data_IF_660107680426
#
_entry.id   IF_660107680426
#
_cell.length_a   1.000
_cell.length_b   1.000
_cell.length_c   1.000
_cell.angle_alpha   90.00
_cell.angle_beta   90.00
_cell.angle_gamma   90.00
#
_symmetry.space_group_name_H-M   'P 1'
#
loop_
_entity.id
_entity.type
_entity.pdbx_description
1 polymer ?
#
# COMPACT_ATOMS: atom_id res chain seq x y z
N UNK A 1 65.09 -63.58 -18.81
CA UNK A 1 65.22 -62.40 -19.43
C UNK A 1 63.78 -61.60 -20.16
N UNK A 2 64.16 -60.16 -19.42
CA UNK A 2 63.29 -59.05 -19.64
C UNK A 2 63.62 -58.42 -21.09
N UNK A 3 62.49 -58.43 -22.17
CA UNK A 3 62.09 -56.46 -21.79
C UNK A 3 59.86 -56.78 -22.30
N UNK A 4 59.82 -55.92 -21.12
CA UNK A 4 59.26 -54.41 -21.22
C UNK A 4 58.95 -54.16 -22.65
N UNK A 5 58.03 -53.02 -23.08
CA UNK A 5 57.53 -52.46 -23.44
C UNK A 5 56.27 -51.86 -22.98
N UNK A 6 56.15 -50.58 -22.68
CA UNK A 6 54.70 -49.66 -22.51
C UNK A 6 54.52 -48.86 -23.58
N UNK A 7 52.91 -48.91 -23.68
CA UNK A 7 52.01 -47.99 -24.42
C UNK A 7 50.86 -47.73 -23.91
N UNK A 8 50.90 -46.65 -23.73
CA UNK A 8 49.52 -45.67 -23.00
C UNK A 8 48.38 -46.01 -24.57
N UNK A 9 47.13 -45.45 -23.51
CA UNK A 9 46.56 -44.65 -23.87
C UNK A 9 44.58 -44.51 -23.49
N UNK A 10 44.24 -43.27 -22.84
CA UNK A 10 43.21 -43.35 -22.04
C UNK A 10 42.02 -43.72 -22.42
N UNK A 11 41.08 -44.24 -21.17
CA UNK A 11 39.56 -44.26 -21.67
C UNK A 11 38.66 -44.06 -20.55
N UNK A 12 38.48 -42.33 -20.58
CA UNK A 12 37.86 -41.80 -19.97
C UNK A 12 36.50 -42.12 -18.55
N UNK A 13 36.58 -42.18 -17.52
CA UNK A 13 35.91 -42.25 -16.73
C UNK A 13 35.43 -41.35 -16.64
N UNK A 14 33.56 -41.42 -17.19
CA UNK A 14 32.45 -40.21 -16.97
C UNK A 14 32.03 -40.13 -15.28
N UNK A 15 32.45 -39.51 -14.59
CA UNK A 15 32.35 -39.47 -13.28
C UNK A 15 30.98 -37.98 -13.41
N UNK A 16 29.89 -38.41 -13.33
CA UNK A 16 28.49 -38.11 -12.79
C UNK A 16 28.50 -37.46 -12.15
N UNK A 17 29.00 -35.58 -11.86
CA UNK A 17 28.69 -34.79 -11.27
C UNK A 17 27.70 -34.71 -10.85
N UNK A 18 26.59 -35.21 -9.52
CA UNK A 18 25.84 -34.66 -9.21
C UNK A 18 26.11 -33.16 -8.52
N UNK A 19 25.30 -32.19 -9.58
CA UNK A 19 25.40 -30.64 -8.67
C UNK A 19 24.63 -30.45 -7.72
N UNK A 20 24.90 -31.21 -6.59
CA UNK A 20 24.40 -30.62 -5.40
C UNK A 20 24.55 -28.92 -5.54
N UNK A 21 23.60 -28.00 -5.55
CA UNK A 21 23.64 -26.76 -5.28
C UNK A 21 23.10 -26.56 -4.10
N UNK A 22 23.65 -26.97 -3.51
CA UNK A 22 23.96 -26.04 -2.02
C UNK A 22 24.67 -25.44 -2.45
N UNK A 23 24.33 -23.95 -2.42
CA UNK A 23 24.57 -22.46 -2.55
C UNK A 23 24.11 -21.98 -1.20
N UNK A 24 25.15 -21.92 -0.56
CA UNK A 24 24.97 -21.59 1.17
C UNK A 24 25.13 -19.56 1.36
N UNK A 25 23.57 -19.92 2.28
CA UNK A 25 23.40 -18.72 3.71
C UNK A 25 24.13 -16.93 3.20
N UNK A 26 23.24 -16.44 2.08
CA UNK A 26 23.54 -15.29 3.12
C UNK A 26 22.16 -14.86 3.76
N UNK A 27 22.21 -14.46 4.75
CA UNK A 27 21.55 -13.32 5.60
C UNK A 27 20.79 -12.70 5.15
N UNK A 28 19.28 -12.52 4.94
CA UNK A 28 18.07 -12.02 4.13
C UNK A 28 16.78 -12.05 4.14
N UNK A 29 16.01 -12.13 5.79
CA UNK A 29 14.84 -12.58 5.43
C UNK A 29 14.28 -11.06 5.58
N UNK A 30 13.49 -10.75 4.34
CA UNK A 30 12.60 -10.30 3.97
C UNK A 30 12.47 -10.30 2.29
N UNK A 31 11.21 -10.68 2.32
CA UNK A 31 9.90 -9.18 2.41
C UNK A 31 8.59 -10.03 3.07
N UNK A 32 8.17 -9.63 4.10
CA UNK A 32 7.03 -8.87 4.63
C UNK A 32 6.24 -7.88 3.88
N UNK A 33 6.35 -7.82 2.62
CA UNK A 33 5.58 -6.90 2.16
C UNK A 33 4.35 -7.47 1.56
N UNK A 34 3.04 -7.48 2.11
CA UNK A 34 1.77 -7.96 1.29
C UNK A 34 1.88 -7.87 -0.14
N UNK A 35 1.34 -8.92 -1.44
CA UNK A 35 1.33 -8.65 -2.63
C UNK A 35 0.89 -7.16 -3.20
N UNK A 36 0.08 -6.34 -2.20
CA UNK A 36 -0.60 -5.76 -2.38
C UNK A 36 0.11 -4.23 -2.63
N UNK A 37 1.38 -4.17 -2.19
CA UNK A 37 2.54 -3.18 -2.17
C UNK A 37 3.57 -3.36 -3.11
N UNK A 38 3.72 -5.01 -3.73
CA UNK A 38 4.82 -5.44 -5.08
C UNK A 38 4.60 -5.11 -6.30
N UNK A 39 5.27 -4.28 -6.96
CA UNK A 39 6.65 -3.97 -7.05
C UNK A 39 7.53 -3.04 -6.18
N UNK A 40 7.81 -3.15 -4.13
CA UNK A 40 8.50 -1.97 -3.92
C UNK A 40 8.26 -0.44 -3.95
N UNK A 41 6.67 0.00 -3.51
CA UNK A 41 7.23 1.50 -3.27
C UNK A 41 8.15 1.50 -1.89
N UNK A 42 9.26 2.76 -2.18
CA UNK A 42 10.21 2.69 -1.22
C UNK A 42 9.71 3.34 -0.35
N UNK A 43 8.47 3.21 0.22
CA UNK A 43 8.27 3.67 1.77
C UNK A 43 9.10 3.32 3.05
N UNK A 44 8.56 4.27 4.14
CA UNK A 44 10.19 4.24 5.06
C UNK A 44 9.32 4.20 6.38
N UNK A 45 9.94 3.21 6.96
CA UNK A 45 9.89 2.43 8.17
C UNK A 45 9.62 3.69 9.18
N UNK A 46 8.77 3.61 9.81
CA UNK A 46 8.57 4.71 11.18
C UNK A 46 9.59 3.96 12.49
N UNK A 47 10.44 4.68 12.75
CA UNK A 47 10.96 4.61 14.27
C UNK A 47 9.80 4.35 15.54
N UNK A 48 9.61 3.62 15.88
CA UNK A 48 8.56 3.46 17.14
C UNK A 48 7.44 3.10 17.06
N UNK A 49 7.03 2.73 15.26
CA UNK A 49 5.96 2.29 14.83
C UNK A 49 5.92 0.85 14.07
N UNK A 50 6.96 -0.04 15.01
CA UNK A 50 7.32 -0.91 14.37
C UNK A 50 6.34 -2.84 14.99
N UNK A 51 5.29 -1.60 16.13
CA UNK A 51 4.70 -3.04 16.64
C UNK A 51 2.99 -2.60 17.28
N UNK A 52 2.19 -1.23 16.43
CA UNK A 52 1.44 -0.22 16.53
C UNK A 52 0.06 -1.72 16.92
N UNK A 53 -0.72 -0.61 17.53
CA UNK A 53 -1.77 -1.20 17.53
C UNK A 53 -3.41 -0.47 16.81
N UNK A 54 -3.80 -0.84 15.64
CA UNK A 54 -5.27 -0.20 15.35
C UNK A 54 -6.40 -0.48 15.43
N UNK A 55 -7.33 0.61 15.74
CA UNK A 55 -8.81 -0.21 15.49
C UNK A 55 -9.30 0.65 14.66
N UNK A 56 -10.31 0.14 13.73
CA UNK A 56 -11.11 0.21 12.56
C UNK A 56 -12.50 0.38 12.77
N UNK A 57 -13.12 1.30 12.57
CA UNK A 57 -14.34 1.74 12.79
C UNK A 57 -14.71 2.30 10.78
N UNK A 58 -15.95 2.33 10.97
CA UNK A 58 -17.10 2.94 9.82
C UNK A 58 -16.69 4.40 9.68
N UNK A 59 -16.86 5.23 8.72
CA UNK A 59 -16.55 6.98 9.21
C UNK A 59 -17.58 7.57 8.21
N UNK A 60 -17.85 8.42 8.51
CA UNK A 60 -18.86 9.11 7.99
C UNK A 60 -17.75 10.41 6.91
N UNK A 61 -16.77 10.76 7.40
CA UNK A 61 -16.10 11.96 6.43
C UNK A 61 -14.43 11.25 5.79
N UNK A 62 -14.45 10.16 6.31
CA UNK A 62 -13.36 9.46 5.37
C UNK A 62 -13.81 7.71 5.40
N UNK A 63 -13.16 7.21 4.49
CA UNK A 63 -13.44 5.72 4.24
C UNK A 63 -13.31 5.14 5.80
N UNK A 64 -12.32 5.40 7.01
CA UNK A 64 -12.37 4.80 7.88
C UNK A 64 -12.22 5.89 9.27
N UNK A 65 -12.39 5.66 10.24
CA UNK A 65 -12.01 6.28 11.48
C UNK A 65 -11.04 4.63 11.60
N UNK A 66 -9.29 5.44 12.26
CA UNK A 66 -8.42 4.62 12.27
C UNK A 66 -7.91 4.89 14.19
N UNK A 67 -7.74 4.22 14.88
CA UNK A 67 -7.90 4.31 16.52
C UNK A 67 -6.52 4.30 16.53
N UNK A 68 -5.59 4.70 16.54
CA UNK A 68 -4.04 4.33 16.31
C UNK A 68 -3.54 4.23 18.14
N UNK A 69 -2.64 2.96 18.61
CA UNK A 69 -2.34 2.49 20.05
C UNK A 69 -1.05 1.75 19.97
N UNK A 70 -0.26 1.61 21.04
CA UNK A 70 0.71 1.43 21.02
C UNK A 70 2.33 1.66 20.23
N UNK A 71 2.30 2.83 19.69
CA UNK A 71 3.28 3.86 19.10
C UNK A 71 4.00 4.50 20.14
N UNK A 72 5.50 4.01 20.06
CA UNK A 72 6.62 4.85 20.62
C UNK A 72 6.65 6.32 20.67
N UNK A 73 6.91 6.79 20.90
CA UNK A 73 6.78 8.31 20.32
C UNK A 73 7.71 8.55 19.95
N UNK A 74 7.24 9.23 19.07
CA UNK A 74 7.83 9.75 17.71
C UNK A 74 7.89 11.37 17.06
N UNK A 75 8.44 11.73 15.72
CA UNK A 75 8.14 13.36 15.30
C UNK A 75 7.27 12.89 13.83
N UNK A 76 6.39 11.73 13.67
CA UNK A 76 5.87 11.65 12.54
C UNK A 76 4.37 11.34 12.63
N UNK A 77 4.33 10.19 13.77
CA UNK A 77 3.08 10.12 14.08
C UNK A 77 2.38 9.70 15.42
N UNK A 78 1.46 10.16 16.44
CA UNK A 78 0.89 9.48 17.45
C UNK A 78 -0.28 8.61 17.73
N UNK A 79 -0.28 8.27 18.74
CA UNK A 79 -1.46 7.27 18.99
C UNK A 79 -3.24 8.23 19.10
N UNK A 80 -4.08 7.69 19.19
CA UNK A 80 -5.25 8.80 19.24
C UNK A 80 -5.71 8.57 17.59
N UNK A 81 -7.33 8.61 17.51
CA UNK A 81 -7.74 8.87 16.56
C UNK A 81 -7.39 9.72 15.51
N UNK A 82 -7.48 9.03 13.92
CA UNK A 82 -7.24 9.50 12.81
C UNK A 82 -8.37 9.04 11.48
N UNK A 83 -8.60 10.21 10.47
CA UNK A 83 -8.97 9.50 9.24
C UNK A 83 -8.00 8.09 8.59
N UNK A 84 -9.43 7.69 7.97
CA UNK A 84 -8.39 6.29 7.55
C UNK A 84 -9.17 6.05 5.79
N UNK A 85 -8.26 5.42 5.35
CA UNK A 85 -8.22 5.55 4.05
C UNK A 85 -7.83 4.09 3.48
N UNK A 86 -8.59 3.38 2.18
CA UNK A 86 -8.46 1.77 1.52
C UNK A 86 -6.98 2.15 0.69
N UNK A 87 -6.24 1.12 1.03
CA UNK A 87 -5.02 0.92 -0.17
C UNK A 87 -5.50 0.24 -0.92
N UNK A 88 -6.47 -0.83 -1.10
CA UNK A 88 -6.92 -1.81 -1.75
C UNK A 88 -8.58 -1.95 -1.75
N UNK A 89 -8.99 -2.45 -2.83
CA UNK A 89 -10.74 -2.19 -2.95
C UNK A 89 -11.12 -3.58 -2.70
N UNK A 90 -10.44 -4.88 -2.95
CA UNK A 90 -10.30 -6.40 -3.08
C UNK A 90 -10.32 -6.90 -1.51
N UNK A 91 -9.31 -6.35 -1.01
CA UNK A 91 -9.00 -6.91 0.74
C UNK A 91 -10.20 -6.45 1.52
N UNK A 92 -10.83 -7.09 2.26
CA UNK A 92 -11.53 -7.16 3.53
C UNK A 92 -10.89 -6.56 4.35
N UNK A 93 -11.75 -6.01 5.39
CA UNK A 93 -11.41 -5.66 6.45
C UNK A 93 -12.40 -5.51 7.44
N UNK A 94 -12.35 -5.84 8.87
CA UNK A 94 -13.48 -5.68 9.69
C UNK A 94 -13.24 -3.79 10.41
N UNK A 95 -14.29 -3.60 9.64
CA UNK A 95 -14.32 -2.17 9.81
C UNK A 95 -15.46 -1.89 10.80
N UNK A 96 -16.17 -2.92 11.94
CA UNK A 96 -17.09 -2.53 12.84
C UNK A 96 -16.49 -2.58 14.22
N UNK A 97 -15.26 -2.20 14.23
CA UNK A 97 -14.85 -2.38 15.59
C UNK A 97 -13.67 -3.22 15.93
N UNK A 98 -13.27 -3.80 14.33
CA UNK A 98 -11.71 -4.68 14.22
C UNK A 98 -10.59 -3.94 14.39
N UNK A 99 -9.97 -4.79 15.41
CA UNK A 99 -8.51 -4.53 16.36
C UNK A 99 -7.70 -5.54 15.60
N UNK A 100 -6.35 -4.89 14.93
CA UNK A 100 -4.87 -5.34 14.59
C UNK A 100 -4.14 -5.16 15.37
N UNK A 101 -3.35 -6.19 16.07
CA UNK A 101 -2.01 -5.89 16.58
C UNK A 101 -0.66 -6.30 15.97
N UNK A 102 0.26 -5.91 16.30
CA UNK A 102 1.53 -5.73 15.31
C UNK A 102 1.32 -5.25 14.25
N UNK A 103 0.52 -4.03 13.93
CA UNK A 103 0.89 -3.11 12.87
C UNK A 103 2.01 -2.42 12.31
N UNK A 104 2.80 -2.80 11.34
CA UNK A 104 3.58 -1.69 10.67
C UNK A 104 3.76 -0.46 10.28
N UNK A 105 4.52 0.49 10.54
CA UNK A 105 3.46 1.90 10.25
C UNK A 105 5.13 2.73 9.07
N UNK A 106 4.55 2.68 7.97
CA UNK A 106 5.47 3.05 6.94
C UNK A 106 5.11 4.61 6.58
N UNK A 107 6.24 5.50 6.23
CA UNK A 107 6.22 6.95 6.02
C UNK A 107 5.88 6.78 4.49
N UNK A 108 4.90 7.73 3.44
CA UNK A 108 5.48 7.76 2.21
C UNK A 108 5.90 9.09 2.15
N UNK A 109 6.53 9.66 3.29
CA UNK A 109 7.41 11.22 2.63
C UNK A 109 8.20 11.09 2.10
N UNK A 110 7.96 12.23 0.94
CA UNK A 110 9.49 12.10 -0.43
C UNK A 110 9.79 10.52 -1.00
N UNK A 111 8.32 10.30 -1.30
CA UNK A 111 8.32 8.82 -2.15
C UNK A 111 7.67 8.91 -3.13
N UNK A 112 8.07 9.04 -4.53
CA UNK A 112 7.63 9.48 -5.68
C UNK A 112 6.48 8.90 -6.35
N UNK A 113 6.37 7.50 -6.06
CA UNK A 113 5.39 6.70 -6.48
C UNK A 113 4.10 7.24 -5.56
N UNK A 114 4.11 7.38 -4.50
CA UNK A 114 3.10 8.56 -3.35
C UNK A 114 2.63 9.85 -3.39
N UNK A 115 3.73 10.29 -4.22
CA UNK A 115 3.45 11.56 -4.57
C UNK A 115 1.84 11.82 -5.24
N UNK A 116 1.65 11.50 -5.99
CA UNK A 116 0.15 11.96 -6.31
C UNK A 116 -1.16 11.77 -5.35
N UNK A 117 -0.90 10.76 -4.59
CA UNK A 117 -1.70 10.37 -3.19
C UNK A 117 -1.64 11.65 -2.28
N UNK A 118 -0.51 11.92 -1.91
CA UNK A 118 0.23 13.26 -0.89
C UNK A 118 -0.46 14.28 -1.37
N UNK A 119 -0.49 14.35 -2.91
CA UNK A 119 -0.79 15.68 -3.58
C UNK A 119 -2.40 16.03 -3.38
N UNK A 120 -3.32 14.72 -3.31
CA UNK A 120 -4.89 14.36 -3.26
C UNK A 120 -5.10 15.05 -1.93
N UNK A 121 -4.25 14.13 -0.80
CA UNK A 121 -4.63 14.74 0.32
C UNK A 121 -4.31 16.04 1.18
N UNK A 122 -3.45 16.88 0.06
CA UNK A 122 -3.63 18.29 0.15
C UNK A 122 -4.23 19.27 -0.02
N UNK A 123 -5.05 18.71 -0.99
CA UNK A 123 -5.88 19.59 -1.92
C UNK A 123 -7.19 18.83 -1.76
N UNK A 124 -6.98 17.33 -0.77
CA UNK A 124 -8.83 17.06 -0.33
C UNK A 124 -9.85 17.80 0.09
N UNK A 125 -9.49 18.89 1.31
CA UNK A 125 -10.09 19.64 2.05
C UNK A 125 -11.08 20.89 1.15
N UNK A 126 -10.25 21.53 -0.11
CA UNK A 126 -10.30 22.12 -1.08
C UNK A 126 -11.49 22.10 -1.71
N UNK A 127 -11.32 20.54 -1.79
CA UNK A 127 -12.14 19.79 -3.13
C UNK A 127 -13.90 19.89 -2.39
N UNK A 128 -13.44 19.42 -1.14
CA UNK A 128 -14.87 18.60 -0.13
C UNK A 128 -15.73 20.46 0.15
N UNK A 129 -14.88 20.97 0.67
CA UNK A 129 -15.47 22.42 0.53
C UNK A 129 -15.59 23.23 -0.43
N UNK A 130 -15.48 23.46 -1.70
CA UNK A 130 -16.06 23.62 -2.81
C UNK A 130 -16.78 23.36 -3.34
N UNK A 131 -17.29 21.98 -3.07
CA UNK A 131 -18.24 21.37 -3.91
C UNK A 131 -18.97 20.30 -2.70
N UNK A 132 -19.74 20.44 -2.14
CA UNK A 132 -20.26 19.42 -1.14
C UNK A 132 -20.95 18.16 -1.43
N UNK A 133 -20.59 18.04 -2.99
CA UNK A 133 -21.36 16.98 -3.40
C UNK A 133 -20.25 15.56 -3.67
N UNK A 134 -19.01 17.01 -3.79
CA UNK A 134 -17.52 15.53 -3.47
C UNK A 134 -17.74 15.25 -1.70
N UNK A 135 -17.59 13.71 -1.54
CA UNK A 135 -17.66 13.26 -0.54
C UNK A 135 -16.60 12.24 0.06
N UNK A 136 -16.44 11.56 0.80
CA UNK A 136 -15.14 10.42 0.80
C UNK A 136 -14.97 9.29 0.15
N UNK A 137 -16.18 9.18 -0.98
CA UNK A 137 -16.39 7.70 -1.76
C UNK A 137 -15.86 8.39 -3.23
N UNK A 138 -16.03 9.69 -3.23
CA UNK A 138 -15.55 10.06 -4.78
C UNK A 138 -13.67 10.09 -4.51
N UNK A 139 -13.20 10.76 -3.43
CA UNK A 139 -11.96 10.42 -2.82
C UNK A 139 -11.31 9.00 -2.54
N UNK A 140 -11.83 8.13 -2.40
CA UNK A 140 -11.60 6.83 -2.01
C UNK A 140 -11.42 6.33 -3.68
N UNK A 141 -12.39 6.46 -4.42
CA UNK A 141 -12.57 5.75 -5.61
C UNK A 141 -10.96 6.82 -6.23
N UNK A 142 -10.53 7.71 -6.44
CA UNK A 142 -9.71 8.81 -6.51
C UNK A 142 -8.05 7.66 -5.90
N UNK A 143 -8.00 7.90 -5.22
CA UNK A 143 -7.15 6.68 -3.78
C UNK A 143 -7.19 5.32 -4.85
N UNK A 144 -7.95 4.67 -4.85
CA UNK A 144 -7.90 3.28 -5.81
C UNK A 144 -7.42 3.36 -7.25
N UNK A 145 -7.67 4.56 -8.37
CA UNK A 145 -7.59 5.06 -9.71
C UNK A 145 -5.80 5.31 -9.50
N UNK A 146 -5.34 6.19 -8.72
CA UNK A 146 -4.39 6.17 -8.16
C UNK A 146 -2.93 5.28 -7.70
N UNK A 147 -3.92 3.92 -7.56
CA UNK A 147 -2.74 2.81 -7.25
C UNK A 147 -2.43 2.14 -8.56
N UNK A 148 -1.53 1.41 -8.51
CA UNK A 148 -1.39 0.67 -10.13
C UNK A 148 -0.81 -0.95 -9.31
N UNK A 149 -1.41 -1.27 -8.31
CA UNK A 149 -1.69 -2.43 -7.67
C UNK A 149 -2.52 -2.41 -6.39
N UNK A 150 -3.43 -3.35 -6.32
CA UNK A 150 -3.73 -3.51 -7.64
C UNK A 150 -4.70 -2.52 -8.48
N UNK A 151 -4.94 -3.39 -9.71
CA UNK A 151 -5.19 -2.02 -10.78
C UNK A 151 -6.83 -2.01 -10.87
N UNK A 152 -6.94 -0.88 -10.62
CA UNK A 152 -8.12 -0.08 -10.41
C UNK A 152 -9.00 0.56 -11.30
N UNK A 153 -9.80 0.01 -12.37
CA UNK A 153 -10.20 0.75 -13.72
C UNK A 153 -11.86 1.17 -13.64
N UNK A 154 -11.58 2.15 -12.71
CA UNK A 154 -13.36 2.78 -12.49
C UNK A 154 -13.95 2.23 -14.02
N UNK A 155 -13.63 2.25 -15.22
CA UNK A 155 -14.33 2.50 -16.71
C UNK A 155 -14.80 0.63 -16.74
N UNK A 156 -13.87 0.32 -16.20
CA UNK A 156 -14.14 -1.89 -16.60
C UNK A 156 -14.80 -2.23 -15.43
N UNK A 157 -14.83 -1.87 -14.31
CA UNK A 157 -15.64 -2.03 -13.09
C UNK A 157 -17.07 -2.22 -13.03
N UNK A 158 -17.94 -3.57 -12.66
CA UNK A 158 -19.08 -3.82 -12.33
C UNK A 158 -19.38 -3.06 -11.68
N UNK A 159 -20.73 -2.58 -11.15
CA UNK A 159 -21.56 -2.07 -9.45
C UNK A 159 -21.20 -3.17 -8.66
N UNK A 160 -21.84 -4.34 -9.25
CA UNK A 160 -21.69 -5.43 -8.33
C UNK A 160 -20.42 -5.92 -7.24
N UNK A 161 -19.29 -5.07 -8.05
CA UNK A 161 -18.00 -5.95 -7.68
C UNK A 161 -17.51 -4.62 -6.70
N UNK A 162 -18.00 -3.15 -6.36
CA UNK A 162 -18.02 -2.44 -5.93
C UNK A 162 -18.20 -2.56 -4.20
N UNK A 163 -17.16 -2.38 -3.14
CA UNK A 163 -17.67 -2.12 -1.77
C UNK A 163 -19.03 -1.60 -1.30
N UNK A 164 -19.86 -2.58 -0.72
CA UNK A 164 -21.09 -1.99 -0.81
C UNK A 164 -21.77 -0.69 0.26
N UNK A 165 -20.58 0.29 1.16
CA UNK A 165 -20.11 1.37 0.98
C UNK A 165 -20.63 2.08 -0.23
N UNK A 166 -20.19 2.23 -1.54
CA UNK A 166 -19.95 2.50 -2.44
C UNK A 166 -21.36 2.71 -3.47
N UNK A 167 -22.45 1.34 -2.90
CA UNK A 167 -23.12 1.09 -4.11
C UNK A 167 -24.38 1.67 -3.10
N UNK A 168 -25.61 2.01 -3.50
CA UNK A 168 -27.29 2.21 -2.83
C UNK A 168 -28.24 1.84 -4.00
N UNK A 169 -29.05 1.25 -3.20
CA UNK A 169 -29.89 0.52 -4.26
C UNK A 169 -29.76 0.02 -5.39
N UNK A 170 -28.49 -0.99 -5.95
CA UNK A 170 -27.49 -1.20 -6.90
C UNK A 170 -26.92 -0.05 -7.76
N UNK A 171 -27.11 0.89 -7.86
CA UNK A 171 -26.29 2.06 -8.22
C UNK A 171 -25.33 2.35 -7.67
N UNK A 172 -24.44 3.20 -8.35
CA UNK A 172 -22.99 4.25 -7.58
C UNK A 172 -24.20 4.79 -6.61
N UNK A 173 -23.10 4.93 -5.83
CA UNK A 173 -23.45 6.43 -4.72
C UNK A 173 -22.34 7.10 -4.66
N UNK A 174 -21.91 7.61 -5.64
CA UNK A 174 -21.00 8.39 -6.18
C UNK A 174 -21.09 8.80 -7.38
N UNK A 175 -20.37 10.01 -8.24
CA UNK A 175 -20.59 10.63 -9.03
C UNK A 175 -19.28 10.14 -10.01
N UNK A 176 -19.15 9.63 -11.21
CA UNK A 176 -18.23 9.37 -12.12
C UNK A 176 -17.34 10.40 -12.68
N UNK A 177 -18.14 11.47 -12.79
CA UNK A 177 -17.88 12.95 -13.49
C UNK A 177 -16.83 13.72 -12.01
N UNK A 178 -17.33 13.58 -11.26
CA UNK A 178 -16.17 14.52 -10.27
C UNK A 178 -14.92 13.18 -9.74
N UNK A 179 -14.99 11.68 -9.86
CA UNK A 179 -13.89 11.11 -10.07
C UNK A 179 -12.70 11.61 -10.74
N UNK A 180 -13.26 11.53 -11.79
CA UNK A 180 -12.67 12.12 -13.16
C UNK A 180 -12.13 13.57 -13.19
N UNK A 181 -13.02 14.80 -12.53
CA UNK A 181 -12.71 15.79 -12.43
C UNK A 181 -11.07 15.73 -11.24
N UNK A 182 -11.14 15.34 -10.72
CA UNK A 182 -10.42 14.96 -8.97
C UNK A 182 -9.11 14.36 -10.02
N UNK A 183 -9.03 13.38 -10.44
CA UNK A 183 -8.35 12.81 -11.05
C UNK A 183 -7.38 13.52 -11.92
N UNK A 184 -8.10 14.32 -13.34
CA UNK A 184 -7.31 14.70 -14.06
C UNK A 184 -6.28 16.51 -13.79
N UNK A 185 -7.23 16.76 -12.17
CA UNK A 185 -6.64 17.79 -10.92
C UNK A 185 -5.38 17.27 -10.46
N UNK A 186 -5.81 15.73 -10.49
CA UNK A 186 -4.10 15.37 -9.28
C UNK A 186 -3.09 15.36 -10.31
N UNK A 187 -3.28 14.64 -11.60
CA UNK A 187 -2.51 14.37 -13.01
C UNK A 187 -1.92 15.85 -13.19
N UNK A 188 -2.57 16.50 -13.26
CA UNK A 188 -2.01 18.00 -13.73
C UNK A 188 -1.11 18.92 -12.55
N UNK A 189 -1.35 18.62 -11.40
CA UNK A 189 -1.17 19.20 -10.12
C UNK A 189 0.33 18.69 -9.84
N UNK A 190 0.37 17.46 -9.75
CA UNK A 190 1.17 16.64 -8.76
C UNK A 190 2.56 16.69 -9.05
N UNK A 191 3.07 16.66 -10.30
CA UNK A 191 4.39 16.91 -10.69
C UNK A 191 5.34 18.29 -10.35
N UNK A 192 4.29 19.25 -9.83
CA UNK A 192 4.82 20.76 -9.45
C UNK A 192 4.48 20.61 -8.00
N UNK A 193 4.05 19.27 -7.37
CA UNK A 193 4.01 19.23 -5.83
C UNK A 193 5.63 19.05 -4.94
N UNK A 194 5.95 19.73 -3.86
CA UNK A 194 7.27 19.66 -2.84
C UNK A 194 6.21 19.51 -1.64
N UNK A 195 7.21 18.50 -0.94
CA UNK A 195 7.72 18.36 0.15
C UNK A 195 7.39 19.98 1.04
N UNK A 196 6.83 20.41 1.96
CA UNK A 196 7.54 21.57 2.43
C UNK A 196 6.37 21.36 3.73
N UNK A 197 7.08 22.41 4.81
CA UNK A 197 7.06 22.33 6.12
C UNK A 197 5.00 22.51 6.07
N UNK A 198 4.53 21.68 6.79
CA UNK A 198 3.08 21.65 6.94
C UNK A 198 2.37 20.53 5.58
N UNK A 199 3.06 20.43 4.80
CA UNK A 199 2.62 19.65 3.79
C UNK A 199 1.59 18.36 4.55
N UNK A 200 0.58 17.52 4.25
CA UNK A 200 0.56 16.23 4.13
C UNK A 200 0.63 15.55 3.69
N UNK A 201 1.12 14.33 4.43
CA UNK A 201 1.41 12.72 3.46
C UNK A 201 0.81 11.71 4.57
N UNK A 202 1.15 10.16 3.65
CA UNK A 202 -0.02 9.47 4.40
C UNK A 202 1.13 8.35 5.07
N UNK A 203 0.44 7.57 6.04
CA UNK A 203 1.23 6.90 6.89
C UNK A 203 0.47 5.22 6.88
N UNK A 204 1.14 4.68 6.13
CA UNK A 204 0.58 3.59 5.79
C UNK A 204 0.66 2.46 7.07
N UNK A 205 -0.65 2.10 7.50
CA UNK A 205 -0.46 0.37 8.36
C UNK A 205 -0.56 -0.52 7.87
N UNK A 206 0.66 -1.39 7.91
CA UNK A 206 0.75 -3.08 7.32
C UNK A 206 0.09 -3.88 7.88
N UNK A 207 -0.69 -4.29 7.94
CA UNK A 207 -1.72 -5.32 8.68
C UNK A 207 -1.51 -6.75 7.92
N UNK A 208 -1.81 -7.93 8.94
CA UNK A 208 -1.84 -9.26 8.16
C UNK A 208 -2.53 -9.46 6.59
N UNK A 209 -1.83 -10.11 6.15
CA UNK A 209 -1.81 -10.52 4.70
C UNK A 209 -3.22 -10.40 4.25
N UNK A 210 -4.16 -10.98 4.88
CA UNK A 210 -5.20 -11.60 4.74
C UNK A 210 -6.12 -10.37 4.80
N UNK A 211 -6.14 -9.09 5.91
CA UNK A 211 -6.43 -7.94 6.12
C UNK A 211 -6.14 -7.14 5.37
N UNK A 212 -7.03 -5.59 4.57
CA UNK A 212 -6.71 -4.53 4.50
C UNK A 212 -5.67 -3.99 4.27
N UNK A 213 -4.86 -3.50 3.57
CA UNK A 213 -3.80 -2.42 3.85
C UNK A 213 -4.26 -1.09 4.07
N UNK A 214 -4.30 -0.78 5.39
CA UNK A 214 -4.89 0.67 5.47
C UNK A 214 -3.49 2.16 5.57
N UNK A 215 -3.89 3.48 5.39
CA UNK A 215 -3.26 4.01 5.28
C UNK A 215 -4.37 5.60 6.50
N UNK A 216 -3.12 6.73 6.82
CA UNK A 216 -3.72 7.94 7.29
C UNK A 216 -3.33 9.01 7.15
N UNK A 217 -3.38 10.06 7.59
CA UNK A 217 -3.06 11.32 6.93
C UNK A 217 -2.26 12.15 8.00
N UNK A 218 -1.30 11.94 8.03
CA UNK A 218 -0.25 13.03 9.11
C UNK A 218 0.10 14.15 8.56
N UNK A 219 0.88 15.30 9.17
CA UNK A 219 1.23 16.71 8.83
C UNK A 219 2.49 17.17 9.39
#
# INVERSE_FOLDING_TARGET
MKPFNYLTIYLVTCVLLFSVSCKDNATGEKPDLPDSLDPVEEVKAIQGGDSATIQVNKDSQAFYQIDFSDIEANDIIQNGIQEGWCIDWETPIDSDGGVYEGVKLYSTFQVEEWKPINYLLNIKQDLMENDPTVTYREIQLVIWSLRTNPVFDLEELAVEDLPGRMVNDGKPNFSYDKVEEILDRVKTGYEDFDFSAGTKFAVIGETPADVQTVFTVVQ
#
